data_IF_084612842015
#
_entry.id   IF_084612842015
#
_cell.length_a   1.000
_cell.length_b   1.000
_cell.length_c   1.000
_cell.angle_alpha   90.00
_cell.angle_beta   90.00
_cell.angle_gamma   90.00
#
_symmetry.space_group_name_H-M   'P 1'
#
loop_
_entity.id
_entity.type
_entity.pdbx_description
1 polymer ?
#
# COMPACT_ATOMS: atom_id res chain seq x y z
N UNK A 1 4.98 13.00 25.08
CA UNK A 1 5.79 13.20 23.46
C UNK A 1 5.25 12.14 22.92
N UNK A 2 5.61 10.75 23.17
CA UNK A 2 5.26 9.55 22.46
C UNK A 2 3.67 9.53 21.68
N UNK A 3 2.72 9.98 22.88
CA UNK A 3 1.26 9.88 22.48
C UNK A 3 0.72 11.05 21.60
N UNK A 4 1.01 11.82 21.19
CA UNK A 4 0.99 13.19 21.26
C UNK A 4 1.08 12.76 19.33
N UNK A 5 2.82 12.76 19.13
CA UNK A 5 3.42 12.24 18.07
C UNK A 5 2.72 11.09 17.20
N UNK A 6 2.42 10.00 17.95
CA UNK A 6 1.79 8.60 17.47
C UNK A 6 0.57 8.41 16.74
N UNK A 7 -0.22 9.77 17.58
CA UNK A 7 -2.03 9.23 17.31
C UNK A 7 -1.89 9.35 15.98
N UNK A 8 -1.90 11.17 15.09
CA UNK A 8 -2.08 10.93 14.08
C UNK A 8 -1.77 10.22 13.00
N UNK A 9 -0.79 8.98 13.15
CA UNK A 9 -0.78 7.62 12.56
C UNK A 9 -1.39 6.85 12.84
N UNK A 10 -1.64 6.56 14.21
CA UNK A 10 -3.15 5.55 13.98
C UNK A 10 -4.01 5.88 13.84
N UNK A 11 -4.55 7.34 13.91
CA UNK A 11 -5.61 7.85 12.98
C UNK A 11 -5.73 8.23 11.98
N UNK A 12 -4.74 8.28 10.92
CA UNK A 12 -4.54 8.15 9.97
C UNK A 12 -4.52 6.70 8.98
N UNK A 13 -3.89 5.56 9.80
CA UNK A 13 -4.55 4.53 9.81
C UNK A 13 -6.07 4.14 9.41
N UNK A 14 -6.51 4.49 10.54
CA UNK A 14 -8.00 3.98 10.84
C UNK A 14 -9.10 5.02 9.99
N UNK A 15 -8.22 6.03 9.52
CA UNK A 15 -9.39 7.00 8.47
C UNK A 15 -9.07 6.00 7.05
N UNK A 16 -8.06 5.57 6.94
CA UNK A 16 -7.65 4.94 5.47
C UNK A 16 -8.29 3.31 5.43
N UNK A 17 -8.39 2.85 6.38
CA UNK A 17 -8.97 1.62 6.51
C UNK A 17 -10.34 1.87 6.16
N UNK A 18 -11.01 3.09 6.83
CA UNK A 18 -12.76 3.15 6.65
C UNK A 18 -12.79 3.62 5.41
N UNK A 19 -12.10 4.18 4.78
CA UNK A 19 -12.21 4.89 3.36
C UNK A 19 -12.14 6.42 4.10
N UNK A 20 -12.32 7.02 5.00
CA UNK A 20 -12.39 8.15 5.21
C UNK A 20 -11.60 9.20 4.63
N UNK A 21 -11.69 10.12 3.63
CA UNK A 21 -11.00 10.44 2.79
C UNK A 21 -10.78 12.20 3.78
N UNK A 22 -11.69 12.47 3.86
CA UNK A 22 -11.69 13.74 4.37
C UNK A 22 -11.02 13.95 5.81
N UNK A 23 -10.65 12.95 6.36
CA UNK A 23 -9.75 12.83 8.03
C UNK A 23 -8.28 12.28 7.20
N UNK A 24 -7.84 11.46 6.27
CA UNK A 24 -7.11 11.45 5.92
C UNK A 24 -6.27 12.49 5.14
N UNK A 25 -6.97 13.28 4.40
CA UNK A 25 -6.46 14.73 3.85
C UNK A 25 -5.74 15.71 5.26
N UNK A 26 -6.94 15.80 5.80
CA UNK A 26 -6.49 16.41 7.25
C UNK A 26 -5.22 16.37 7.62
N UNK A 27 -5.17 14.53 8.05
CA UNK A 27 -3.81 14.03 8.85
C UNK A 27 -2.68 14.16 8.02
N UNK A 28 -2.66 14.45 6.57
CA UNK A 28 -1.40 14.07 5.76
C UNK A 28 -1.21 15.59 5.70
N UNK A 29 -1.81 16.80 5.67
CA UNK A 29 -1.81 18.07 6.29
C UNK A 29 -0.93 18.31 7.27
N UNK A 30 -1.19 17.22 7.73
CA UNK A 30 -0.76 17.69 9.29
C UNK A 30 1.02 17.12 9.50
N UNK A 31 1.16 15.95 9.13
CA UNK A 31 2.09 15.22 8.85
C UNK A 31 2.79 16.17 7.74
N UNK A 32 2.73 16.59 7.06
CA UNK A 32 3.51 17.25 6.14
C UNK A 32 4.10 18.06 6.87
N UNK A 33 4.25 19.16 7.43
CA UNK A 33 4.25 20.17 8.20
C UNK A 33 5.64 19.23 9.61
N UNK A 34 5.67 17.78 9.81
CA UNK A 34 6.48 17.20 10.81
C UNK A 34 7.85 16.95 9.73
N UNK A 35 7.23 16.21 8.52
CA UNK A 35 8.28 15.47 7.47
C UNK A 35 9.21 17.35 7.09
N UNK A 36 8.59 18.20 6.53
CA UNK A 36 9.10 19.58 6.00
C UNK A 36 10.47 19.75 7.63
N UNK A 37 9.44 19.85 8.77
CA UNK A 37 10.67 20.11 9.97
C UNK A 37 11.54 19.28 10.35
N UNK A 38 11.51 18.03 10.12
CA UNK A 38 12.11 17.15 9.67
C UNK A 38 13.63 17.06 9.17
N UNK A 39 13.51 17.73 7.61
CA UNK A 39 13.83 17.47 6.63
C UNK A 39 13.95 16.35 5.84
N UNK A 40 12.98 15.41 5.73
CA UNK A 40 12.67 14.12 5.47
C UNK A 40 11.81 14.69 3.80
N UNK A 41 12.95 15.49 3.18
CA UNK A 41 12.07 15.75 2.02
C UNK A 41 11.77 14.77 0.86
N UNK A 42 12.00 13.71 1.26
CA UNK A 42 11.87 12.57 0.15
C UNK A 42 10.90 11.35 0.25
N UNK A 43 9.09 12.21 1.16
CA UNK A 43 8.21 11.87 0.94
C UNK A 43 7.15 12.54 0.23
N UNK A 44 6.57 11.79 -0.67
CA UNK A 44 6.09 12.82 -1.90
C UNK A 44 4.45 13.05 -1.45
N UNK A 45 4.68 13.75 -0.32
CA UNK A 45 3.36 14.36 0.70
C UNK A 45 2.52 15.65 -0.26
N UNK A 46 3.51 16.23 -0.56
CA UNK A 46 3.48 17.49 -1.59
C UNK A 46 2.52 16.97 -2.97
N UNK A 47 3.21 15.59 -3.44
CA UNK A 47 2.83 15.32 -4.62
C UNK A 47 1.52 14.62 -4.56
N UNK A 48 0.83 13.93 -2.83
CA UNK A 48 -0.16 13.45 -3.07
C UNK A 48 -1.13 14.10 -2.80
N UNK A 49 -1.00 15.37 -2.17
CA UNK A 49 -1.93 16.56 -2.00
C UNK A 49 -2.15 17.20 -3.13
N UNK A 50 -1.14 17.77 -3.88
CA UNK A 50 -1.30 18.23 -5.47
C UNK A 50 -2.19 16.53 -6.14
N UNK A 51 -1.85 16.00 -5.67
CA UNK A 51 -2.77 15.02 -6.93
C UNK A 51 -4.20 14.92 -6.51
N UNK A 52 -4.74 14.71 -4.97
CA UNK A 52 -5.91 14.47 -4.38
C UNK A 52 -6.44 15.97 -4.84
N UNK A 53 -6.23 16.90 -5.08
CA UNK A 53 -6.60 18.17 -4.78
C UNK A 53 -6.57 18.90 -6.53
N UNK A 54 -5.77 18.80 -7.72
CA UNK A 54 -5.80 19.35 -8.60
C UNK A 54 -5.47 18.68 -9.71
N UNK A 55 -5.28 17.22 -9.34
CA UNK A 55 -4.89 16.97 -10.57
C UNK A 55 -5.51 15.74 -11.09
N UNK A 56 -5.97 15.44 -9.54
CA UNK A 56 -6.64 13.51 -10.18
C UNK A 56 -8.26 14.00 -10.09
N UNK A 57 -9.27 13.43 -11.35
CA UNK A 57 -10.38 13.92 -11.33
C UNK A 57 -10.82 13.34 -10.26
N UNK A 58 -12.12 14.06 -10.13
CA UNK A 58 -13.20 13.40 -8.36
C UNK A 58 -13.97 11.55 -8.53
N UNK A 59 -13.22 11.39 -9.56
CA UNK A 59 -13.98 9.93 -9.90
C UNK A 59 -12.99 8.74 -9.83
N UNK A 60 -11.80 9.42 -9.43
CA UNK A 60 -10.65 8.52 -9.05
C UNK A 60 -10.31 8.08 -7.92
N UNK A 61 -10.48 7.33 -7.39
CA UNK A 61 -10.53 6.72 -5.66
C UNK A 61 -9.09 6.66 -5.43
N UNK A 62 -8.69 7.37 -4.28
CA UNK A 62 -7.42 7.02 -3.80
C UNK A 62 -7.21 5.76 -3.02
N UNK A 63 -8.00 4.98 -2.61
CA UNK A 63 -8.47 4.02 -1.56
C UNK A 63 -9.06 2.67 -2.87
N UNK A 64 -8.99 1.42 -2.65
CA UNK A 64 -9.59 0.77 -3.03
C UNK A 64 -10.05 -0.65 -2.49
N UNK A 65 -10.49 -1.07 -2.71
CA UNK A 65 -11.41 -2.13 -1.48
C UNK A 65 -11.82 -3.42 -1.81
N UNK A 66 -10.38 -4.02 -2.35
CA UNK A 66 -10.91 -5.61 -2.62
C UNK A 66 -11.27 -6.29 -1.89
N UNK A 67 -11.40 -6.34 -1.01
CA UNK A 67 -12.46 -7.34 0.11
C UNK A 67 -14.06 -7.01 0.19
N UNK A 68 -14.62 -5.68 -0.35
CA UNK A 68 -15.59 -5.70 0.07
C UNK A 68 -16.34 -5.32 1.23
N UNK A 69 -15.58 -5.22 2.22
CA UNK A 69 -15.71 -4.83 3.77
C UNK A 69 -15.55 -3.34 4.23
N UNK A 70 -15.99 -3.14 5.14
CA UNK A 70 -15.85 -1.39 5.99
C UNK A 70 -14.50 -0.80 6.27
N UNK A 71 -13.71 -2.30 6.65
CA UNK A 71 -12.55 -1.89 7.46
C UNK A 71 -11.00 -2.00 5.78
N UNK A 72 -11.76 -2.74 4.61
CA UNK A 72 -10.77 -3.27 3.46
C UNK A 72 -10.29 -2.19 2.64
N UNK A 73 -10.48 -0.90 3.08
CA UNK A 73 -9.62 0.13 2.19
C UNK A 73 -8.12 -0.16 2.18
N UNK A 74 -7.43 0.22 1.12
CA UNK A 74 -6.14 0.54 1.32
C UNK A 74 -5.63 1.43 0.46
N UNK A 75 -4.88 2.22 0.64
CA UNK A 75 -4.18 3.25 -0.29
C UNK A 75 -3.76 2.51 -1.75
N UNK A 76 -4.24 2.85 -3.13
CA UNK A 76 -3.70 2.76 -4.64
C UNK A 76 -2.22 2.12 -4.60
N UNK A 77 -1.51 2.66 -3.92
CA UNK A 77 0.41 2.66 -4.17
C UNK A 77 0.41 1.20 -3.41
N UNK A 78 -0.22 1.05 -1.90
CA UNK A 78 -0.15 -0.29 -1.19
C UNK A 78 -0.84 -1.58 -2.15
N UNK A 79 -2.12 -1.31 -2.56
CA UNK A 79 -2.82 -2.15 -3.87
C UNK A 79 -2.25 -2.07 -5.08
N UNK A 80 -1.29 -1.47 -5.12
CA UNK A 80 -0.10 -1.63 -6.58
C UNK A 80 1.35 -2.28 -6.49
N UNK A 81 1.31 -1.78 -4.62
CA UNK A 81 2.46 -2.96 -4.59
C UNK A 81 1.80 -4.21 -4.00
N UNK A 82 0.79 -4.72 -3.89
CA UNK A 82 0.23 -5.67 -3.42
C UNK A 82 -0.13 -6.65 -4.95
N UNK A 83 -0.42 -5.57 -5.79
CA UNK A 83 -0.90 -6.07 -7.07
C UNK A 83 0.27 -6.84 -7.73
N UNK A 84 1.76 -5.91 -7.51
CA UNK A 84 3.16 -6.27 -7.65
C UNK A 84 3.69 -7.06 -7.08
N UNK A 85 3.64 -7.20 -5.80
CA UNK A 85 3.85 -8.14 -4.75
C UNK A 85 3.02 -9.69 -5.04
N UNK A 86 2.01 -9.80 -4.92
CA UNK A 86 1.33 -10.85 -5.56
C UNK A 86 1.77 -11.10 -6.86
N UNK A 87 1.50 -10.21 -7.66
CA UNK A 87 2.65 -9.97 -8.86
C UNK A 87 3.61 -10.74 -8.94
N UNK A 88 4.81 -10.34 -8.58
CA UNK A 88 6.00 -10.72 -8.06
C UNK A 88 6.27 -12.00 -7.11
N UNK A 89 5.31 -12.35 -6.08
CA UNK A 89 5.14 -14.24 -6.00
C UNK A 89 4.60 -15.09 -6.95
N UNK A 90 4.05 -14.28 -7.75
CA UNK A 90 3.56 -15.10 -9.24
C UNK A 90 4.82 -14.62 -10.54
N UNK A 91 5.40 -13.28 -10.35
CA UNK A 91 5.94 -12.92 -11.31
C UNK A 91 7.42 -12.17 -11.27
N UNK A 92 7.96 -12.50 -9.73
CA UNK A 92 9.69 -12.60 -9.39
C UNK A 92 10.09 -13.91 -10.04
N UNK A 93 9.04 -15.30 -10.15
CA UNK A 93 9.14 -16.67 -10.90
C UNK A 93 8.81 -16.27 -12.21
N UNK A 94 8.65 -14.98 -12.94
CA UNK A 94 8.73 -14.30 -14.28
C UNK A 94 9.79 -13.76 -14.92
N UNK A 95 10.09 -12.62 -14.02
CA UNK A 95 10.66 -11.05 -13.95
C UNK A 95 11.25 -11.28 -13.33
N UNK A 96 12.97 -11.83 -13.75
CA UNK A 96 13.40 -10.70 -14.81
C UNK A 96 14.12 -9.43 -13.42
N UNK A 97 14.70 -9.66 -12.53
CA UNK A 97 15.09 -8.36 -11.84
C UNK A 97 16.50 -9.10 -11.73
N UNK A 98 17.00 -10.47 -11.17
CA UNK A 98 18.25 -11.03 -10.89
C UNK A 98 18.67 -12.37 -11.85
N UNK A 99 17.49 -12.99 -12.57
CA UNK A 99 17.85 -14.19 -12.97
C UNK A 99 17.47 -14.57 -14.70
N UNK A 100 16.38 -13.55 -14.70
CA UNK A 100 16.01 -13.32 -16.27
C UNK A 100 16.08 -12.26 -17.07
N UNK A 101 17.06 -11.35 -16.46
CA UNK A 101 16.96 -9.93 -17.22
C UNK A 101 18.03 -10.53 -18.73
N UNK A 102 17.45 -11.43 -19.31
CA UNK A 102 18.35 -11.76 -20.67
C UNK A 102 18.65 -10.50 -21.66
N UNK A 103 17.94 -9.78 -21.59
CA UNK A 103 18.29 -8.42 -22.26
C UNK A 103 17.79 -7.40 -21.48
N UNK A 104 18.64 -6.08 -21.41
CA UNK A 104 18.19 -5.12 -20.63
C UNK A 104 16.96 -4.72 -20.89
N UNK A 105 16.70 -3.21 -20.66
CA UNK A 105 16.05 -2.27 -20.62
C UNK A 105 14.98 -1.82 -21.81
N UNK A 106 15.36 -2.95 -23.14
CA UNK A 106 14.76 -2.73 -24.54
C UNK A 106 14.18 -3.79 -24.82
N UNK A 107 13.67 -4.57 -23.92
CA UNK A 107 12.63 -5.94 -24.58
C UNK A 107 11.46 -5.04 -24.89
N UNK A 108 11.40 -5.46 -26.30
CA UNK A 108 10.08 -5.23 -26.84
C UNK A 108 8.91 -6.18 -26.33
N UNK A 109 7.67 -5.39 -26.27
CA UNK A 109 6.02 -5.83 -26.18
C UNK A 109 5.81 -6.94 -26.89
N UNK A 110 6.33 -7.30 -27.87
CA UNK A 110 5.98 -8.59 -28.56
C UNK A 110 6.90 -9.91 -27.99
N UNK A 111 8.27 -9.17 -27.66
CA UNK A 111 8.68 -10.73 -27.10
C UNK A 111 7.98 -11.08 -25.95
N UNK A 112 7.65 -10.01 -24.96
CA UNK A 112 7.06 -10.30 -23.77
C UNK A 112 5.80 -11.40 -24.08
N UNK A 113 4.86 -10.88 -25.17
CA UNK A 113 4.30 -11.37 -25.68
C UNK A 113 4.14 -13.81 -25.77
N UNK A 114 5.36 -13.55 -26.49
CA UNK A 114 5.94 -14.83 -26.85
C UNK A 114 6.24 -15.47 -25.41
N UNK A 115 6.98 -15.05 -25.02
CA UNK A 115 7.27 -15.21 -23.27
C UNK A 115 6.15 -15.74 -22.72
N UNK A 116 5.17 -15.06 -21.84
CA UNK A 116 4.02 -15.38 -21.47
C UNK A 116 3.66 -16.32 -21.11
N UNK A 117 3.50 -17.02 -22.27
CA UNK A 117 2.82 -18.88 -22.20
C UNK A 117 3.71 -19.50 -21.39
N UNK A 118 5.34 -19.44 -21.69
CA UNK A 118 6.27 -20.17 -21.10
C UNK A 118 6.65 -20.01 -19.47
N UNK A 119 5.96 -18.89 -19.28
CA UNK A 119 6.17 -18.97 -17.92
C UNK A 119 5.64 -19.85 -16.54
N UNK A 120 4.78 -20.76 -16.86
CA UNK A 120 4.17 -21.41 -16.10
C UNK A 120 4.96 -22.45 -15.79
N UNK A 121 5.45 -22.90 -17.30
CA UNK A 121 6.75 -24.34 -17.05
C UNK A 121 7.76 -23.41 -16.46
N UNK A 122 8.19 -22.32 -16.30
CA UNK A 122 9.50 -21.79 -16.02
C UNK A 122 9.31 -22.30 -14.33
N UNK A 123 8.27 -21.26 -13.99
CA UNK A 123 7.78 -21.75 -12.29
C UNK A 123 7.64 -22.64 -11.81
N UNK A 124 7.37 -23.88 -12.78
CA UNK A 124 7.45 -24.81 -12.27
C UNK A 124 8.57 -25.82 -12.02
N UNK A 125 9.71 -25.38 -12.99
CA UNK A 125 10.98 -25.86 -13.28
C UNK A 125 11.64 -25.29 -11.90
N UNK A 126 11.88 -23.69 -11.96
CA UNK A 126 11.99 -23.41 -10.98
C UNK A 126 12.14 -23.94 -10.02
N UNK A 127 10.43 -24.09 -9.39
CA UNK A 127 10.08 -24.36 -7.59
C UNK A 127 10.98 -26.03 -7.60
N UNK A 128 10.69 -26.86 -8.86
CA UNK A 128 11.24 -27.93 -8.72
C UNK A 128 12.55 -28.18 -8.64
N UNK A 129 13.48 -27.31 -8.72
CA UNK A 129 15.04 -27.36 -8.57
C UNK A 129 15.31 -26.22 -7.18
N UNK A 130 15.04 -25.25 -6.95
CA UNK A 130 14.79 -24.69 -5.48
C UNK A 130 14.52 -25.85 -4.53
N UNK A 131 13.75 -26.71 -4.80
CA UNK A 131 13.06 -28.06 -3.52
C UNK A 131 13.90 -29.09 -3.60
N UNK A 132 14.63 -29.74 -4.87
CA UNK A 132 15.67 -30.65 -4.93
C UNK A 132 16.90 -30.20 -4.11
N UNK A 133 17.87 -28.77 -4.79
CA UNK A 133 18.42 -28.49 -4.23
C UNK A 133 18.47 -27.64 -3.38
N UNK A 134 17.52 -27.37 -2.89
CA UNK A 134 17.68 -26.67 -0.99
C UNK A 134 18.31 -25.82 -1.01
N UNK A 135 17.84 -24.78 -2.01
CA UNK A 135 18.97 -23.82 -2.38
C UNK A 135 18.19 -22.69 -1.46
N UNK A 136 16.57 -22.90 -1.08
CA UNK A 136 15.49 -22.19 -0.57
C UNK A 136 15.76 -21.82 1.43
N UNK A 137 17.52 -21.84 1.40
CA UNK A 137 17.56 -21.84 2.72
C UNK A 137 17.58 -20.23 3.38
N UNK A 138 16.95 -19.28 3.32
CA UNK A 138 16.94 -18.17 3.40
C UNK A 138 15.86 -17.33 2.79
N UNK A 139 14.98 -16.79 3.73
CA UNK A 139 14.29 -15.57 3.66
C UNK A 139 13.06 -16.32 3.15
N UNK A 140 12.30 -17.21 3.42
CA UNK A 140 11.02 -17.54 2.35
C UNK A 140 9.54 -16.57 3.34
N UNK A 141 10.08 -16.53 4.70
CA UNK A 141 9.29 -16.75 5.84
C UNK A 141 9.90 -14.92 6.55
N UNK A 142 9.32 -13.93 6.64
CA UNK A 142 9.40 -12.99 7.25
C UNK A 142 9.09 -13.58 8.31
N UNK A 143 10.17 -13.75 8.96
CA UNK A 143 9.92 -13.80 10.41
C UNK A 143 8.61 -13.18 11.31
N UNK A 144 7.79 -13.63 11.64
CA UNK A 144 6.99 -12.92 12.10
C UNK A 144 7.24 -12.06 13.34
N UNK A 145 7.45 -10.39 13.65
CA UNK A 145 7.97 -10.11 14.48
C UNK A 145 6.86 -10.73 15.68
N UNK A 146 7.81 -11.32 16.69
CA UNK A 146 7.28 -11.45 17.80
C UNK A 146 6.92 -10.11 18.73
N UNK A 147 5.40 -9.46 18.27
CA UNK A 147 5.20 -8.74 18.77
C UNK A 147 4.87 -8.57 20.39
N UNK A 148 4.41 -9.34 20.93
CA UNK A 148 4.51 -9.62 22.12
C UNK A 148 5.83 -9.33 22.79
N UNK A 149 7.13 -9.65 22.54
CA UNK A 149 8.51 -9.83 23.37
C UNK A 149 8.86 -8.41 22.59
N UNK A 150 8.54 -8.30 21.55
CA UNK A 150 9.11 -6.61 21.20
C UNK A 150 8.06 -5.33 22.18
N UNK A 151 7.15 -5.85 22.45
CA UNK A 151 6.32 -4.73 23.60
C UNK A 151 6.65 -5.31 25.11
N UNK A 152 7.29 -6.37 25.15
CA UNK A 152 7.62 -6.39 26.80
C UNK A 152 8.87 -5.39 26.56
N UNK A 153 9.68 -5.31 25.19
CA UNK A 153 11.22 -5.27 25.55
C UNK A 153 10.82 -3.48 25.35
N UNK A 154 10.40 -2.83 24.86
CA UNK A 154 9.63 -1.78 24.96
C UNK A 154 9.50 -1.39 26.24
N UNK A 155 8.07 -1.56 27.14
CA UNK A 155 7.89 -1.93 28.37
C UNK A 155 8.90 -1.75 29.09
N UNK A 156 10.24 -2.59 29.27
CA UNK A 156 11.28 -2.66 29.94
C UNK A 156 11.83 -1.51 30.08
N UNK A 157 11.95 -1.01 28.83
CA UNK A 157 13.27 0.05 28.09
C UNK A 157 12.19 1.82 28.97
N UNK A 158 11.09 1.69 29.16
CA UNK A 158 10.06 2.76 29.33
C UNK A 158 9.98 2.44 30.73
N UNK A 159 10.01 1.34 31.76
CA UNK A 159 9.97 1.22 32.84
C UNK A 159 11.30 1.72 33.29
N UNK A 160 12.61 1.31 32.51
CA UNK A 160 14.15 1.70 32.99
C UNK A 160 14.23 3.48 32.74
N UNK A 161 13.87 3.70 31.85
CA UNK A 161 13.88 5.29 31.28
C UNK A 161 13.31 6.39 32.23
N UNK A 162 12.56 5.56 33.17
CA UNK A 162 11.18 6.65 33.84
C UNK A 162 10.92 7.71 33.45
N UNK A 163 11.11 7.93 32.26
CA UNK A 163 10.53 8.88 31.21
C UNK A 163 9.23 9.82 31.48
N UNK A 164 8.38 8.51 31.80
CA UNK A 164 6.80 8.78 31.96
C UNK A 164 6.50 8.91 33.28
N UNK A 165 7.54 8.68 34.39
CA UNK A 165 7.02 9.14 35.91
C UNK A 165 7.44 10.97 36.35
N UNK A 166 6.17 11.67 36.28
CA UNK A 166 6.09 12.66 36.51
C UNK A 166 7.29 13.03 37.61
N UNK A 167 8.03 13.89 38.05
CA UNK A 167 8.91 14.00 38.65
C UNK A 167 8.71 16.25 38.70
N UNK A 168 7.96 16.20 40.04
CA UNK A 168 7.74 17.74 40.43
C UNK A 168 9.13 18.67 40.19
N UNK A 169 9.25 19.64 39.90
CA UNK A 169 10.83 20.44 39.72
C UNK A 169 11.99 19.61 38.68
N UNK A 170 11.84 18.33 37.90
CA UNK A 170 12.66 18.27 37.33
C UNK A 170 13.40 19.19 36.79
N UNK A 171 14.62 19.47 36.97
CA UNK A 171 15.36 20.42 36.51
C UNK A 171 16.01 20.07 35.26
N UNK A 172 15.83 19.86 34.26
CA UNK A 172 16.11 19.97 32.68
C UNK A 172 17.79 20.46 32.90
N UNK A 173 18.50 19.46 32.61
CA UNK A 173 19.90 20.71 32.31
C UNK A 173 19.96 21.55 31.62
N UNK A 174 20.32 22.40 32.05
CA UNK A 174 19.92 24.20 31.38
C UNK A 174 21.08 24.43 30.68
N UNK A 175 22.01 23.43 30.24
CA UNK A 175 23.71 23.44 29.55
C UNK A 175 23.26 22.32 28.46
N UNK A 176 22.31 21.81 27.93
CA UNK A 176 22.45 21.08 26.69
C UNK A 176 21.54 21.38 25.88
N UNK A 177 21.39 21.97 24.71
CA UNK A 177 20.92 22.51 23.51
C UNK A 177 20.15 21.29 22.87
N UNK A 178 21.01 20.00 23.28
CA UNK A 178 20.40 18.76 22.78
C UNK A 178 19.30 18.16 23.46
N UNK A 179 18.97 18.63 24.72
CA UNK A 179 17.96 18.54 25.94
C UNK A 179 16.71 18.52 25.36
N UNK A 180 16.44 19.27 24.83
CA UNK A 180 15.22 20.34 24.64
C UNK A 180 14.25 19.74 23.26
N UNK A 181 13.57 18.74 22.65
CA UNK A 181 13.23 18.16 21.99
C UNK A 181 12.13 19.33 20.68
N UNK A 182 13.42 18.83 19.46
CA UNK A 182 12.67 19.96 18.63
C UNK A 182 11.43 19.72 18.45
N UNK A 183 10.58 21.05 18.30
CA UNK A 183 9.39 21.68 17.77
C UNK A 183 9.77 21.20 15.78
N UNK A 184 9.31 19.93 15.45
CA UNK A 184 9.37 19.88 14.42
C UNK A 184 8.39 20.09 13.66
N UNK A 185 6.65 20.10 13.92
CA UNK A 185 5.52 20.96 13.10
C UNK A 185 5.75 22.29 13.29
N UNK A 186 6.41 23.05 14.32
CA UNK A 186 6.75 24.53 14.33
C UNK A 186 7.58 24.87 13.24
N UNK A 187 9.06 24.13 13.06
CA UNK A 187 9.93 24.05 12.11
C UNK A 187 9.14 23.98 10.78
N UNK A 188 8.40 22.83 10.41
CA UNK A 188 8.19 22.51 9.10
C UNK A 188 6.78 23.90 8.61
N UNK A 189 6.39 24.30 9.79
CA UNK A 189 5.66 25.25 9.14
C UNK A 189 6.08 26.83 8.71
N UNK A 190 6.93 26.86 9.61
CA UNK A 190 7.73 28.42 9.15
C UNK A 190 8.39 27.89 7.99
N UNK A 191 9.04 26.42 8.07
CA UNK A 191 10.33 26.24 6.34
C UNK A 191 8.74 26.37 5.19
N UNK A 192 7.69 25.45 5.50
CA UNK A 192 6.35 25.87 4.21
C UNK A 192 6.55 27.38 3.81
N UNK A 193 6.23 28.20 4.97
CA UNK A 193 5.84 29.41 5.18
C UNK A 193 7.15 30.66 4.82
N UNK A 194 8.61 30.25 4.95
CA UNK A 194 9.54 30.40 4.24
C UNK A 194 9.44 30.13 2.31
N UNK A 195 8.57 29.52 1.88
CA UNK A 195 8.44 29.37 0.56
C UNK A 195 9.24 28.66 -0.25
N UNK A 196 11.02 28.20 0.53
CA UNK A 196 11.79 27.68 -0.25
C UNK A 196 11.45 26.21 -0.95
N UNK A 197 11.01 25.44 0.62
CA UNK A 197 10.40 24.35 0.34
C UNK A 197 9.68 23.97 -0.93
N UNK A 198 8.92 24.85 -1.25
CA UNK A 198 7.36 24.54 -2.32
C UNK A 198 8.50 25.20 -3.51
N UNK A 199 9.11 26.34 -3.83
CA UNK A 199 10.05 26.64 -4.45
C UNK A 199 10.73 25.45 -5.31
N UNK A 200 11.63 24.73 -4.49
CA UNK A 200 12.36 23.88 -4.82
C UNK A 200 11.75 22.70 -5.10
N UNK A 201 10.43 22.03 -4.71
CA UNK A 201 9.05 21.71 -4.91
C UNK A 201 8.30 21.87 -6.75
N UNK A 202 8.26 23.16 -6.95
CA UNK A 202 7.64 23.82 -7.78
C UNK A 202 8.58 23.39 -9.15
N UNK A 203 10.34 23.76 -9.00
CA UNK A 203 11.31 23.91 -9.70
C UNK A 203 11.68 22.51 -10.08
N UNK A 204 11.27 21.17 -9.07
CA UNK A 204 11.28 20.11 -9.59
C UNK A 204 10.22 18.97 -10.37
N UNK A 205 8.94 20.16 -10.26
CA UNK A 205 7.76 19.90 -11.37
C UNK A 205 8.28 20.42 -12.28
N UNK A 206 8.58 21.80 -12.54
CA UNK A 206 8.51 22.28 -14.10
C UNK A 206 9.47 21.98 -14.90
N UNK A 207 10.30 20.78 -14.52
CA UNK A 207 11.22 20.26 -15.71
C UNK A 207 10.68 20.13 -16.82
N UNK A 208 11.52 20.50 -18.32
CA UNK A 208 10.92 20.26 -19.39
C UNK A 208 10.95 19.14 -19.96
N UNK A 209 9.60 18.48 -19.90
CA UNK A 209 9.46 17.40 -20.57
C UNK A 209 9.62 17.07 -22.19
N UNK A 210 11.09 16.19 -22.26
CA UNK A 210 11.57 16.83 -23.38
C UNK A 210 10.40 16.14 -24.44
N UNK A 211 9.93 17.27 -25.02
CA UNK A 211 9.02 16.87 -26.01
C UNK A 211 9.50 15.85 -27.40
N UNK A 212 9.39 14.72 -27.19
CA UNK A 212 9.84 13.99 -28.29
C UNK A 212 8.81 14.40 -29.72
N UNK A 213 9.56 15.39 -30.44
CA UNK A 213 8.76 16.17 -31.31
C UNK A 213 8.30 14.79 -32.24
N UNK A 214 6.79 14.79 -32.04
CA UNK A 214 6.30 13.76 -32.98
C UNK A 214 6.55 14.20 -34.43
N UNK A 215 7.43 12.82 -34.98
CA UNK A 215 7.69 12.92 -36.50
C UNK A 215 6.38 13.55 -37.14
N UNK A 216 6.62 14.35 -37.86
CA UNK A 216 5.83 15.38 -38.50
C UNK A 216 5.21 14.53 -39.95
N UNK A 217 5.36 13.59 -40.09
CA UNK A 217 5.06 12.61 -41.19
C UNK A 217 4.02 11.59 -41.04
N UNK A 218 3.42 11.16 -40.05
CA UNK A 218 2.19 10.01 -39.61
C UNK A 218 1.47 11.24 -40.79
N UNK A 219 1.27 10.47 -42.30
CA UNK A 219 0.41 11.17 -43.19
C UNK A 219 -1.16 10.45 -42.59
N UNK A 220 -2.57 10.67 -42.08
CA UNK A 220 -3.15 9.89 -41.71
C UNK A 220 -3.74 9.00 -42.64
N UNK A 221 -3.63 7.71 -42.77
CA UNK A 221 -3.86 6.64 -42.83
C UNK A 221 -5.74 7.00 -42.73
N UNK A 222 -6.23 6.94 -43.99
CA UNK A 222 -8.01 7.19 -44.26
C UNK A 222 -8.10 5.66 -43.31
N UNK A 223 -8.96 5.65 -41.82
CA UNK A 223 -9.25 4.63 -41.65
C UNK A 223 -10.80 4.36 -42.64
N UNK A 224 -10.93 3.68 -43.67
CA UNK A 224 -11.89 3.17 -44.61
C UNK A 224 -13.11 2.20 -43.31
N UNK A 225 -13.77 3.23 -43.44
CA UNK A 225 -15.02 2.30 -41.87
C UNK A 225 -15.76 1.28 -42.59
N UNK A 226 -15.81 1.28 -44.37
CA UNK A 226 -16.63 0.53 -45.06
C UNK A 226 -16.83 -0.82 -45.00
N UNK A 227 -15.71 -1.60 -44.23
CA UNK A 227 -15.60 -2.68 -43.93
C UNK A 227 -15.48 -3.12 -42.70
N UNK A 228 -16.66 -3.05 -42.02
CA UNK A 228 -17.73 -3.72 -41.23
C UNK A 228 -18.75 -5.12 -41.65
N UNK A 229 -17.95 -6.43 -41.72
CA UNK A 229 -18.67 -7.26 -42.04
C UNK A 229 -20.06 -7.77 -41.16
N UNK A 230 -21.37 -7.83 -41.76
CA UNK A 230 -22.81 -8.01 -40.93
C UNK A 230 -22.80 -8.65 -39.81
N UNK A 231 -22.89 -8.01 -38.22
CA UNK A 231 -22.89 -9.34 -37.07
C UNK A 231 -24.21 -9.64 -37.85
N UNK A 232 -23.71 -11.32 -37.82
CA UNK A 232 -25.36 -12.31 -37.99
C UNK A 232 -25.79 -12.10 -36.70
N UNK A 233 -26.64 -11.77 -36.29
CA UNK A 233 -27.37 -12.20 -34.93
C UNK A 233 -28.16 -14.04 -35.17
N UNK A 234 -27.29 -14.85 -34.32
CA UNK A 234 -27.90 -16.26 -34.04
C UNK A 234 -27.19 -16.10 -32.87
N UNK A 235 -28.25 -15.48 -31.92
CA UNK A 235 -28.27 -16.62 -30.92
C UNK A 235 -28.97 -17.83 -30.39
N UNK A 236 -27.74 -18.47 -29.85
CA UNK A 236 -28.36 -20.07 -30.05
C UNK A 236 -29.41 -20.43 -28.69
N UNK A 237 -30.80 -21.20 -29.12
CA UNK A 237 -31.45 -20.70 -27.75
C UNK A 237 -31.15 -21.94 -26.83
N UNK A 238 -31.25 -21.29 -25.45
CA UNK A 238 -30.97 -22.20 -24.35
C UNK A 238 -32.22 -23.44 -24.30
N UNK A 239 -31.22 -24.58 -24.48
CA UNK A 239 -31.57 -26.28 -24.79
C UNK A 239 -31.57 -26.73 -23.14
N UNK A 240 -32.19 -26.10 -22.17
CA UNK A 240 -32.20 -26.56 -20.70
C UNK A 240 -33.07 -28.28 -20.20
N UNK A 241 -31.93 -29.29 -20.40
CA UNK A 241 -32.86 -30.60 -20.49
C UNK A 241 -32.21 -30.90 -19.02
N UNK A 242 -33.49 -30.66 -18.34
CA UNK A 242 -33.88 -31.27 -16.71
C UNK A 242 -33.63 -33.02 -17.37
N UNK A 243 -32.54 -33.53 -16.48
CA UNK A 243 -33.56 -35.11 -16.38
C UNK A 243 -32.64 -35.67 -15.44
N UNK A 244 -32.74 -35.84 -14.02
CA UNK A 244 -32.94 -36.78 -12.71
C UNK A 244 -32.17 -37.73 -12.58
N UNK A 245 -31.85 -37.62 -11.10
CA UNK A 245 -31.09 -38.20 -10.38
C UNK A 245 -30.34 -37.74 -9.12
N UNK A 246 -30.61 -37.67 -7.68
CA UNK A 246 -31.68 -39.13 -7.69
C UNK A 246 -30.91 -39.56 -5.84
N UNK A 247 -30.64 -39.07 -4.39
CA UNK A 247 -30.94 -39.64 -3.55
C UNK A 247 -29.54 -39.82 -3.12
N UNK A 248 -29.19 -39.10 -1.87
CA UNK A 248 -29.31 -39.63 -0.42
C UNK A 248 -29.10 -38.12 0.43
N UNK A 249 -30.12 -37.94 1.05
CA UNK A 249 -29.99 -37.68 2.51
C UNK A 249 -28.91 -38.22 3.99
N UNK A 250 -28.53 -37.23 4.33
CA UNK A 250 -28.09 -37.40 5.83
C UNK A 250 -28.19 -35.94 6.87
N UNK A 251 -29.07 -36.32 7.76
CA UNK A 251 -29.44 -34.88 8.43
C UNK A 251 -28.32 -34.95 9.55
N UNK A 252 -28.82 -33.57 10.02
CA UNK A 252 -28.46 -33.23 11.36
C UNK A 252 -27.32 -32.90 12.31
N UNK A 253 -26.93 -31.61 12.49
CA UNK A 253 -26.82 -31.00 14.02
C UNK A 253 -27.43 -29.72 14.49
N UNK A 254 -28.03 -30.15 15.50
CA UNK A 254 -28.62 -28.53 16.04
C UNK A 254 -27.80 -28.28 17.12
N UNK A 255 -27.82 -26.82 17.61
CA UNK A 255 -27.68 -26.80 18.58
C UNK A 255 -26.02 -26.17 19.32
N UNK A 256 -25.80 -25.21 19.63
CA UNK A 256 -26.00 -24.30 20.57
C UNK A 256 -25.33 -22.99 20.41
N UNK A 257 -26.20 -21.69 21.35
CA UNK A 257 -26.13 -20.57 21.79
C UNK A 257 -24.40 -19.68 22.72
N UNK A 258 -23.85 -19.01 22.02
CA UNK A 258 -22.74 -18.39 22.93
C UNK A 258 -23.23 -17.16 22.87
N UNK A 259 -24.35 -16.85 24.18
CA UNK A 259 -24.57 -15.43 24.87
C UNK A 259 -23.63 -15.17 26.79
N UNK A 260 -23.50 -14.65 26.31
CA UNK A 260 -23.19 -13.51 28.05
C UNK A 260 -22.73 -14.39 28.92
N UNK A 261 -21.10 -14.27 29.33
CA UNK A 261 -20.39 -13.83 30.67
C UNK A 261 -19.92 -12.70 31.02
N UNK A 262 -21.27 -11.80 31.56
CA UNK A 262 -20.46 -10.36 32.68
C UNK A 262 -19.40 -10.93 33.63
N UNK A 263 -18.67 -10.65 34.26
CA UNK A 263 -17.89 -10.83 35.09
C UNK A 263 -18.13 -9.80 36.01
N UNK A 264 -18.81 -9.97 37.20
CA UNK A 264 -19.03 -8.89 38.32
C UNK A 264 -17.61 -9.13 38.72
N UNK A 265 -17.56 -7.65 39.92
CA UNK A 265 -16.00 -7.62 40.39
C UNK A 265 -16.60 -7.80 41.77
N UNK A 266 -15.21 -8.85 42.63
CA UNK A 266 -15.81 -9.00 43.72
C UNK A 266 -14.76 -7.52 44.84
N UNK A 267 -15.05 -7.17 45.40
CA UNK A 267 -14.23 -5.95 46.14
C UNK A 267 -14.71 -6.79 47.69
N UNK A 268 -13.29 -7.14 48.00
CA UNK A 268 -13.38 -7.68 49.16
C UNK A 268 -12.73 -6.59 50.73
N UNK A 269 -13.29 -6.85 51.64
CA UNK A 269 -12.53 -5.48 52.90
C UNK A 269 -11.38 -6.44 53.22
#
# INVERSE_FOLDING_TARGET
MFLCDVLPYILLRTAIKHGDVGLMEYLISEMLYRFVGGNNSKYQMLELLQGLNREWPPELGVLINNTGRREGHMPVDEAQEMNILKGYQTFKQINSQVTHRSEGPNIDWDYLKKLHPAIHVIRSVTSHMETEFKTRVRGWRHTIPKREIDIQGLQKWYRASRTHKFVANRKMPAKSDGDRPTEFVTKGFTALQTGKTLEDWIEGRTVEQATLAAPSDATPQKIDVTQSPPFASKVPEIGCSIFRGGIRSRRHCTHQDWDSQTESSEVSQ
#
